data_IF_121813006053
#
_entry.id   IF_121813006053
#
_cell.length_a   1.000
_cell.length_b   1.000
_cell.length_c   1.000
_cell.angle_alpha   90.00
_cell.angle_beta   90.00
_cell.angle_gamma   90.00
#
_symmetry.space_group_name_H-M   'P 1'
#
loop_
_entity.id
_entity.type
_entity.pdbx_description
1 polymer ?
#
# COMPACT_ATOMS: atom_id res chain seq x y z
N UNK A 1 -2.06 -28.47 16.11
CA UNK A 1 -1.91 -28.59 14.48
C UNK A 1 -0.81 -29.10 14.73
N UNK A 2 -0.50 -29.49 13.06
CA UNK A 2 0.70 -30.19 12.37
C UNK A 2 1.86 -28.36 11.79
N UNK A 3 2.73 -28.38 11.98
CA UNK A 3 3.44 -27.13 11.41
C UNK A 3 3.29 -26.96 10.11
N UNK A 4 2.65 -28.20 9.24
CA UNK A 4 2.43 -27.81 8.01
C UNK A 4 0.96 -26.90 7.72
N UNK A 5 0.45 -27.10 8.64
CA UNK A 5 -1.05 -26.85 8.61
C UNK A 5 -1.20 -25.17 8.82
N UNK A 6 -0.28 -25.37 9.83
CA UNK A 6 -0.28 -23.83 10.05
C UNK A 6 0.70 -23.05 8.85
N UNK A 7 1.38 -23.03 8.90
CA UNK A 7 1.78 -22.60 7.19
C UNK A 7 0.96 -22.67 5.92
N UNK A 8 0.31 -23.42 5.91
CA UNK A 8 -0.70 -23.54 4.98
C UNK A 8 -1.75 -22.49 4.70
N UNK A 9 -2.26 -22.18 6.06
CA UNK A 9 -3.21 -21.13 6.27
C UNK A 9 -2.59 -19.76 6.15
N UNK A 10 -1.84 -19.80 7.08
CA UNK A 10 -0.62 -18.22 6.41
C UNK A 10 -0.66 -17.64 5.38
N UNK A 11 0.26 -18.88 4.42
CA UNK A 11 -0.06 -18.40 2.64
C UNK A 11 -1.13 -18.49 1.97
N UNK A 12 -2.38 -18.95 2.68
CA UNK A 12 -3.89 -18.84 2.25
C UNK A 12 -4.27 -17.36 2.12
N UNK A 13 -4.38 -17.09 3.60
CA UNK A 13 -4.48 -16.00 4.20
C UNK A 13 -3.87 -14.35 3.43
N UNK A 14 -2.19 -14.86 3.34
CA UNK A 14 -1.32 -13.77 2.49
C UNK A 14 -1.58 -13.54 1.74
N UNK A 15 -1.96 -14.50 0.39
CA UNK A 15 -2.60 -14.61 -0.95
C UNK A 15 -3.78 -14.36 -1.13
N UNK A 16 -4.83 -13.51 -0.35
CA UNK A 16 -5.96 -13.06 -0.42
C UNK A 16 -5.59 -11.77 -1.21
N UNK A 17 -6.95 -11.97 -2.18
CA UNK A 17 -7.27 -10.85 -3.25
C UNK A 17 -7.27 -9.72 -2.78
N UNK A 18 -7.74 -9.48 -1.71
CA UNK A 18 -8.13 -8.27 -0.83
C UNK A 18 -6.83 -6.99 -0.78
N UNK A 19 -5.80 -7.71 0.27
CA UNK A 19 -4.35 -7.72 0.57
C UNK A 19 -3.68 -7.19 -0.90
N UNK A 20 -4.09 -7.86 -1.75
CA UNK A 20 -3.27 -6.86 -3.44
C UNK A 20 -3.90 -5.98 -3.89
N UNK A 21 -5.12 -5.98 -4.01
CA UNK A 21 -5.91 -5.11 -4.62
C UNK A 21 -5.53 -3.66 -3.52
N UNK A 22 -5.87 -3.57 -2.40
CA UNK A 22 -5.41 -2.95 -1.47
C UNK A 22 -4.02 -2.22 -1.70
N UNK A 23 -3.33 -2.81 -1.77
CA UNK A 23 -1.25 -2.66 -2.41
C UNK A 23 -1.80 -1.19 -3.61
N UNK A 24 -2.34 -2.43 -4.50
CA UNK A 24 -2.15 -1.93 -5.54
C UNK A 24 -2.98 -0.27 -5.51
N UNK A 25 -3.92 0.05 -5.17
CA UNK A 25 -4.64 1.44 -4.76
C UNK A 25 -3.64 2.15 -4.08
N UNK A 26 -2.93 1.77 -3.23
CA UNK A 26 -1.90 2.07 -2.10
C UNK A 26 -0.69 2.83 -3.07
N UNK A 27 -0.02 1.82 -4.53
CA UNK A 27 0.82 2.37 -5.35
C UNK A 27 0.18 3.50 -6.58
N UNK A 28 -0.77 3.36 -6.64
CA UNK A 28 -1.65 4.15 -7.60
C UNK A 28 -1.37 5.29 -7.20
N UNK A 29 -1.90 5.47 -6.13
CA UNK A 29 -2.43 6.77 -5.53
C UNK A 29 -0.97 7.50 -4.98
N UNK A 30 0.14 6.98 -4.62
CA UNK A 30 1.43 7.32 -4.38
C UNK A 30 2.07 7.39 -5.62
N UNK A 31 1.45 7.00 -6.84
CA UNK A 31 2.35 7.27 -8.47
C UNK A 31 1.22 8.51 -8.66
N UNK A 32 0.33 9.39 -8.62
CA UNK A 32 -0.20 10.52 -8.48
C UNK A 32 0.38 11.23 -8.06
N UNK A 33 0.36 10.88 -7.06
CA UNK A 33 1.58 12.23 -5.79
C UNK A 33 2.75 12.73 -6.89
N UNK A 34 3.79 11.10 -6.71
CA UNK A 34 4.87 11.51 -7.25
C UNK A 34 4.75 12.37 -8.85
N UNK A 35 3.90 11.78 -9.88
CA UNK A 35 3.15 12.56 -11.32
C UNK A 35 3.01 14.09 -10.98
N UNK A 36 2.35 13.99 -9.82
CA UNK A 36 1.65 15.79 -9.93
C UNK A 36 2.92 16.63 -8.80
N UNK A 37 4.25 16.21 -8.40
CA UNK A 37 5.08 17.38 -7.67
C UNK A 37 5.58 17.19 -8.70
N UNK A 38 5.73 17.02 -10.11
CA UNK A 38 6.71 17.35 -11.26
C UNK A 38 6.02 18.16 -12.30
N UNK A 39 4.32 17.93 -12.41
CA UNK A 39 3.65 18.81 -13.03
C UNK A 39 3.64 20.46 -13.48
N UNK A 40 4.18 20.87 -12.24
CA UNK A 40 4.28 22.75 -12.08
C UNK A 40 4.66 23.18 -10.81
N UNK A 41 5.59 23.93 -10.95
CA UNK A 41 6.16 24.60 -10.24
C UNK A 41 5.48 25.40 -9.67
N UNK A 42 5.01 24.51 -8.71
CA UNK A 42 3.85 25.57 -7.57
C UNK A 42 3.99 25.07 -5.91
N UNK A 43 4.53 25.84 -5.07
CA UNK A 43 4.59 25.38 -3.43
C UNK A 43 2.87 24.86 -3.12
N UNK A 44 2.12 24.94 -3.53
CA UNK A 44 0.80 24.43 -3.30
C UNK A 44 0.50 23.39 -3.53
N UNK A 45 0.91 22.78 -4.87
CA UNK A 45 0.80 21.61 -5.81
C UNK A 45 1.82 20.79 -5.51
N UNK A 46 3.23 21.25 -4.43
CA UNK A 46 4.47 21.16 -3.82
C UNK A 46 3.42 19.43 -2.82
N UNK A 47 2.78 20.99 -2.00
CA UNK A 47 2.39 20.33 -0.54
C UNK A 47 1.06 19.06 -0.65
N UNK A 48 0.44 19.33 -2.01
CA UNK A 48 -0.64 18.66 -1.94
C UNK A 48 0.10 17.32 -2.60
N UNK A 49 1.11 17.38 -3.13
CA UNK A 49 1.73 15.69 -4.04
C UNK A 49 2.54 15.67 -3.16
N UNK A 50 3.23 15.72 -1.74
CA UNK A 50 3.62 15.06 -0.74
C UNK A 50 2.35 14.52 0.00
N UNK A 51 1.22 15.41 0.24
CA UNK A 51 -0.21 14.84 1.12
C UNK A 51 -0.27 13.35 0.35
N UNK A 52 -0.96 13.68 -1.04
CA UNK A 52 -1.29 12.31 -1.90
C UNK A 52 -0.27 11.25 -1.71
N UNK A 53 1.02 11.50 -2.08
CA UNK A 53 2.17 10.80 -1.60
C UNK A 53 2.21 10.43 -0.33
N UNK A 54 2.14 10.60 0.82
CA UNK A 54 2.07 10.04 2.24
C UNK A 54 0.58 9.47 2.06
N UNK A 55 -0.47 10.12 1.80
CA UNK A 55 -1.89 8.30 1.61
C UNK A 55 -1.37 7.49 1.27
N UNK A 56 -0.51 7.26 -0.39
CA UNK A 56 -0.64 6.21 -1.08
C UNK A 56 0.59 5.54 -0.06
N UNK A 57 1.50 6.08 0.00
CA UNK A 57 2.63 5.61 1.25
C UNK A 57 1.85 4.31 2.27
N UNK A 58 0.79 5.16 3.09
CA UNK A 58 -0.22 4.48 4.15
C UNK A 58 -1.13 3.28 3.77
N UNK A 59 -1.45 3.66 2.72
CA UNK A 59 -2.33 2.41 2.14
C UNK A 59 -1.73 1.23 1.89
N UNK A 60 -0.51 1.91 0.76
CA UNK A 60 0.36 0.63 0.77
C UNK A 60 1.24 -0.19 2.02
N UNK A 61 1.09 0.36 2.81
CA UNK A 61 1.75 -0.12 4.18
C UNK A 61 1.10 -1.01 4.82
N UNK A 62 -0.31 -0.56 4.92
CA UNK A 62 -1.77 -0.84 5.85
C UNK A 62 -1.74 -2.36 4.94
N UNK A 63 -1.32 -2.69 3.37
CA UNK A 63 -1.69 -3.77 2.80
C UNK A 63 -0.49 -4.69 2.95
N UNK A 64 0.62 -4.39 3.03
CA UNK A 64 1.74 -4.86 3.72
C UNK A 64 1.81 -5.26 4.78
N UNK A 65 1.48 -4.40 5.90
CA UNK A 65 1.43 -5.19 7.49
C UNK A 65 0.33 -6.21 7.46
N UNK A 66 -1.16 -6.11 6.79
CA UNK A 66 -2.13 -6.91 6.98
C UNK A 66 -1.78 -8.46 6.29
N UNK A 67 -0.69 -8.47 5.40
CA UNK A 67 -0.08 -9.54 4.45
C UNK A 67 0.95 -10.62 5.84
N UNK A 68 1.38 -9.38 6.46
CA UNK A 68 2.46 -9.49 7.47
C UNK A 68 2.00 -10.37 8.73
N UNK A 69 0.49 -10.24 8.96
CA UNK A 69 -0.37 -10.44 10.01
C UNK A 69 0.09 -9.83 11.35
N UNK A 70 0.92 -8.70 10.81
CA UNK A 70 0.98 -7.58 11.81
C UNK A 70 -0.13 -7.22 12.60
N UNK A 71 -0.76 -7.45 13.70
CA UNK A 71 -1.62 -7.07 14.21
C UNK A 71 -1.47 -5.69 15.08
#
# INVERSE_FOLDING_TARGET
MGQSEEREKSMESANSTSNYTLILWGVLIGMVGVYARFAFDSTALSIASWVVLFIGSVVACKGVFKILDAK
#
